data_IF_786192471902
#
_entry.id   IF_786192471902
#
_cell.length_a   1.000
_cell.length_b   1.000
_cell.length_c   1.000
_cell.angle_alpha   90.00
_cell.angle_beta   90.00
_cell.angle_gamma   90.00
#
_symmetry.space_group_name_H-M   'P 1'
#
loop_
_entity.id
_entity.type
_entity.pdbx_description
1 polymer ?
#
# COMPACT_ATOMS: atom_id res chain seq x y z
N UNK A 1 21.84 26.80 -2.76
CA UNK A 1 21.92 25.86 -3.01
C UNK A 1 22.95 25.79 -4.38
N UNK A 2 23.02 26.83 -5.19
CA UNK A 2 23.54 25.97 -6.66
C UNK A 2 25.18 26.06 -6.54
N UNK A 3 26.06 26.28 -5.26
CA UNK A 3 27.05 26.07 -4.85
C UNK A 3 27.73 24.40 -4.78
N UNK A 4 26.40 23.89 -4.08
CA UNK A 4 26.43 22.19 -3.55
C UNK A 4 25.66 21.57 -4.69
N UNK A 5 25.06 22.08 -5.49
CA UNK A 5 24.30 21.49 -6.56
C UNK A 5 24.74 20.27 -7.55
N UNK A 6 25.99 20.42 -7.70
CA UNK A 6 27.14 19.79 -8.29
C UNK A 6 27.67 18.36 -7.24
N UNK A 7 27.11 18.27 -5.98
CA UNK A 7 27.53 17.17 -5.49
C UNK A 7 26.29 16.54 -5.12
N UNK A 8 25.24 17.20 -5.34
CA UNK A 8 23.86 16.36 -5.04
C UNK A 8 22.86 15.18 -6.05
N UNK A 9 22.21 14.67 -5.83
CA UNK A 9 21.45 13.79 -6.89
C UNK A 9 20.31 15.03 -7.11
N UNK A 10 19.54 14.58 -7.69
CA UNK A 10 18.07 15.43 -8.25
C UNK A 10 17.10 15.54 -6.60
N UNK A 11 17.13 14.78 -6.22
CA UNK A 11 15.97 14.08 -4.71
C UNK A 11 16.95 15.11 -3.98
N UNK A 12 18.19 14.96 -3.83
CA UNK A 12 18.79 15.36 -2.56
C UNK A 12 18.48 17.05 -3.15
N UNK A 13 18.89 17.47 -4.09
CA UNK A 13 19.16 18.76 -4.53
C UNK A 13 17.81 19.59 -4.03
N UNK A 14 16.62 19.07 -4.55
CA UNK A 14 14.77 19.57 -4.19
C UNK A 14 14.76 19.57 -2.56
N UNK A 15 15.58 18.53 -1.75
CA UNK A 15 15.43 18.88 -0.10
C UNK A 15 16.40 19.85 0.15
N UNK A 16 17.48 19.56 0.05
CA UNK A 16 18.33 20.61 0.13
C UNK A 16 18.12 22.14 -0.33
N UNK A 17 17.44 22.55 -1.74
CA UNK A 17 16.55 23.67 -1.92
C UNK A 17 15.63 23.96 -0.80
N UNK A 18 14.63 23.14 -0.42
CA UNK A 18 13.27 23.58 0.49
C UNK A 18 14.36 23.62 1.69
N UNK A 19 14.94 22.51 2.77
CA UNK A 19 15.56 23.23 3.62
C UNK A 19 16.37 24.59 3.82
N UNK A 20 17.03 24.84 2.62
CA UNK A 20 17.82 25.60 2.38
C UNK A 20 16.58 27.09 2.70
N UNK A 21 15.47 27.17 1.79
CA UNK A 21 14.73 28.50 1.90
C UNK A 21 13.90 28.31 2.86
N UNK A 22 13.73 27.12 3.79
CA UNK A 22 12.62 27.56 4.82
C UNK A 22 13.82 27.95 6.33
N UNK A 23 15.07 27.55 6.16
CA UNK A 23 16.21 28.45 6.98
C UNK A 23 16.12 29.27 6.78
N UNK A 24 16.67 29.94 5.73
CA UNK A 24 16.70 31.81 5.09
C UNK A 24 14.98 32.51 5.56
N UNK A 25 14.27 31.88 5.30
CA UNK A 25 13.03 32.85 5.16
C UNK A 25 12.58 32.58 6.76
N UNK A 26 13.02 31.97 7.64
CA UNK A 26 12.77 31.72 9.37
C UNK A 26 13.49 32.74 10.02
N UNK A 27 14.35 33.14 9.01
CA UNK A 27 15.40 34.88 9.72
C UNK A 27 15.01 36.08 8.43
N UNK A 28 14.02 35.80 7.92
CA UNK A 28 13.77 37.13 7.10
C UNK A 28 12.96 37.71 8.24
N UNK A 29 12.39 38.64 7.51
CA UNK A 29 11.25 40.02 8.26
C UNK A 29 10.23 39.50 7.84
N UNK A 30 9.28 39.29 8.79
CA UNK A 30 7.82 39.19 8.43
C UNK A 30 7.45 40.42 7.15
N UNK A 31 5.98 39.07 6.16
CA UNK A 31 5.60 40.16 5.26
C UNK A 31 4.54 40.77 5.94
N UNK A 32 4.12 41.83 4.69
CA UNK A 32 3.26 43.24 4.72
C UNK A 32 2.30 43.16 4.59
N UNK A 33 0.89 42.98 4.94
CA UNK A 33 -0.10 42.33 4.21
C UNK A 33 -1.36 43.65 4.08
N UNK A 34 -1.52 44.31 3.24
CA UNK A 34 -2.78 45.44 3.07
C UNK A 34 -4.03 44.75 2.92
N UNK A 35 -5.06 44.34 4.23
CA UNK A 35 -6.14 43.88 3.68
C UNK A 35 -7.22 44.62 3.74
N UNK A 36 -7.81 44.98 2.56
CA UNK A 36 -8.92 45.75 2.06
C UNK A 36 -10.12 45.22 2.40
N UNK A 37 -11.50 45.36 2.89
CA UNK A 37 -12.69 45.60 3.11
C UNK A 37 -13.20 46.30 3.08
N UNK A 38 -14.34 45.86 1.82
CA UNK A 38 -15.49 47.08 0.99
C UNK A 38 -16.64 46.78 1.53
N UNK A 39 -17.55 47.77 2.16
CA UNK A 39 -18.54 47.58 2.37
C UNK A 39 -19.63 48.75 1.22
N UNK A 40 -20.32 48.03 0.28
CA UNK A 40 -21.19 48.37 -0.85
C UNK A 40 -22.88 48.41 -0.70
N UNK A 41 -23.55 49.53 -0.63
CA UNK A 41 -24.64 49.59 -0.20
C UNK A 41 -25.09 49.96 -1.18
N UNK A 42 -26.67 50.20 -1.62
CA UNK A 42 -27.30 50.68 -2.34
C UNK A 42 -27.73 51.76 -1.96
N UNK A 43 -28.41 53.23 -2.73
CA UNK A 43 -28.06 54.30 -2.51
C UNK A 43 -29.26 54.37 -1.10
N UNK A 44 -30.39 53.27 -0.99
CA UNK A 44 -31.29 53.59 0.03
C UNK A 44 -31.55 52.57 1.04
N UNK A 45 -30.12 52.24 0.94
CA UNK A 45 -29.14 51.35 2.47
C UNK A 45 -30.01 49.65 2.86
N UNK A 46 -30.88 49.05 1.46
CA UNK A 46 -31.63 48.20 1.76
C UNK A 46 -30.51 46.80 1.33
N UNK A 47 -29.34 47.07 0.34
CA UNK A 47 -28.49 45.70 -0.31
C UNK A 47 -27.51 46.22 0.42
N UNK A 48 -26.70 45.38 0.89
CA UNK A 48 -25.60 45.64 1.45
C UNK A 48 -24.35 44.30 0.88
N UNK A 49 -23.52 44.48 0.21
CA UNK A 49 -22.63 43.52 -0.74
C UNK A 49 -21.22 43.98 0.32
N UNK A 50 -20.50 42.77 0.52
CA UNK A 50 -19.05 42.88 0.98
C UNK A 50 -18.30 42.59 0.07
N UNK A 51 -16.56 42.76 -0.01
CA UNK A 51 -15.93 42.69 -0.80
C UNK A 51 -14.70 42.49 0.10
N UNK A 52 -13.85 41.35 -0.16
CA UNK A 52 -12.66 41.54 1.12
C UNK A 52 -11.38 40.90 0.13
N UNK A 53 -10.04 41.76 -0.04
CA UNK A 53 -8.87 41.06 -0.75
C UNK A 53 -7.86 42.10 0.20
N UNK A 54 -6.58 41.30 -0.44
CA UNK A 54 -5.75 41.73 0.32
C UNK A 54 -4.53 41.91 -1.05
N UNK A 55 -3.16 42.64 -0.60
CA UNK A 55 -2.06 43.11 -1.43
C UNK A 55 -1.04 42.95 -0.79
N UNK A 56 0.15 42.25 -1.09
CA UNK A 56 1.31 42.42 -0.44
C UNK A 56 2.15 43.62 -0.67
N UNK A 57 2.18 44.84 0.66
CA UNK A 57 2.82 45.80 0.67
C UNK A 57 4.10 45.34 0.78
N UNK A 58 4.89 44.40 1.64
CA UNK A 58 5.91 44.07 1.69
C UNK A 58 6.50 42.60 1.85
N UNK A 59 7.14 42.32 0.74
CA UNK A 59 7.20 40.48 0.37
C UNK A 59 7.89 39.86 1.42
N UNK A 60 8.64 40.41 2.25
CA UNK A 60 9.23 39.50 3.44
C UNK A 60 10.38 38.48 3.17
N UNK A 61 9.74 37.49 3.97
CA UNK A 61 10.03 36.03 3.89
C UNK A 61 9.23 35.77 2.74
N UNK A 62 7.93 35.49 2.22
CA UNK A 62 7.53 35.46 0.88
C UNK A 62 8.20 35.38 -0.26
N UNK A 63 9.29 36.55 -0.57
CA UNK A 63 10.10 36.82 -1.32
C UNK A 63 10.93 35.31 -1.81
N UNK A 64 11.33 34.57 -1.01
CA UNK A 64 11.78 33.13 -0.54
C UNK A 64 10.98 31.93 -0.87
N UNK A 65 10.23 32.25 0.28
CA UNK A 65 9.27 30.99 0.56
C UNK A 65 7.96 31.16 0.32
N UNK A 66 7.08 30.66 -0.52
CA UNK A 66 5.72 30.95 -0.27
C UNK A 66 5.09 28.99 -0.07
N UNK A 67 4.13 28.37 0.53
CA UNK A 67 3.89 27.14 1.08
C UNK A 67 2.57 27.17 0.02
N UNK A 68 2.73 26.02 -0.42
CA UNK A 68 2.11 25.68 -1.52
C UNK A 68 0.96 24.63 -0.84
N UNK A 69 -0.17 25.65 -1.41
CA UNK A 69 -1.92 24.71 -0.46
C UNK A 69 -2.11 23.16 -1.52
N UNK A 70 -2.27 22.28 -1.18
CA UNK A 70 -2.39 21.33 -1.56
C UNK A 70 -4.04 21.06 -1.70
N UNK A 71 -5.14 21.80 -1.29
CA UNK A 71 -6.04 21.71 -1.41
C UNK A 71 -6.67 23.39 -1.73
N UNK A 72 -7.01 23.45 -3.14
CA UNK A 72 -7.54 24.68 -3.90
C UNK A 72 -8.88 24.75 -3.79
N UNK A 73 -9.28 23.80 -3.24
CA UNK A 73 -10.89 23.67 -2.43
C UNK A 73 -10.68 24.36 -1.11
N UNK A 74 -9.97 24.53 -0.31
CA UNK A 74 -10.05 25.53 0.84
C UNK A 74 -9.85 27.08 0.95
N UNK A 75 -8.91 27.15 -0.26
CA UNK A 75 -8.80 28.28 -1.10
C UNK A 75 -9.77 29.41 -1.74
N UNK A 76 -10.56 29.58 -1.04
CA UNK A 76 -12.06 30.42 -0.98
C UNK A 76 -11.14 31.52 0.33
N UNK A 77 -9.98 31.82 -0.26
CA UNK A 77 -9.02 32.93 0.43
C UNK A 77 -9.36 34.46 -0.25
N UNK A 78 -10.68 34.48 0.17
CA UNK A 78 -10.88 35.84 -0.35
C UNK A 78 -9.57 37.11 0.08
N UNK A 79 -8.69 36.54 0.79
CA UNK A 79 -7.45 37.16 0.85
C UNK A 79 -6.59 37.40 -0.38
N UNK A 80 -6.77 36.17 -1.06
CA UNK A 80 -5.79 36.72 -2.28
C UNK A 80 -6.79 37.03 -3.68
N UNK A 81 -7.83 37.86 -3.15
CA UNK A 81 -8.31 38.56 -4.33
C UNK A 81 -7.68 40.23 -4.02
N UNK A 82 -6.97 40.87 -5.17
CA UNK A 82 -6.76 41.90 -5.44
C UNK A 82 -7.97 42.81 -6.20
N UNK A 83 -7.75 43.94 -4.57
CA UNK A 83 -9.18 44.97 -5.20
C UNK A 83 -8.68 45.55 -5.93
N UNK A 84 -9.51 46.82 -6.56
CA UNK A 84 -8.90 48.13 -7.44
C UNK A 84 -8.73 48.97 -6.17
N UNK A 85 -7.90 49.76 -6.26
CA UNK A 85 -7.44 51.28 -5.48
C UNK A 85 -9.13 51.68 -5.61
N UNK A 86 -9.51 51.78 -4.41
CA UNK A 86 -10.76 52.56 -3.84
C UNK A 86 -10.86 53.31 -2.36
N UNK A 87 -11.66 54.59 -2.48
CA UNK A 87 -11.93 55.57 -1.85
C UNK A 87 -13.73 55.37 -1.25
N UNK A 88 -13.53 55.76 -0.02
CA UNK A 88 -14.88 55.78 0.87
C UNK A 88 -15.64 56.64 -0.13
N UNK A 89 -16.88 56.24 0.07
CA UNK A 89 -17.96 57.03 -1.20
C UNK A 89 -17.93 57.11 -2.44
N UNK A 90 -16.83 56.14 -3.01
CA UNK A 90 -16.80 55.89 -4.34
C UNK A 90 -17.77 55.55 -5.01
N UNK A 91 -18.35 55.89 -5.95
CA UNK A 91 -19.64 55.36 -6.85
C UNK A 91 -19.21 54.65 -8.09
N UNK A 92 -19.93 53.23 -7.71
CA UNK A 92 -19.59 52.11 -8.20
C UNK A 92 -20.57 51.88 -9.38
N UNK A 93 -20.36 51.40 -10.63
CA UNK A 93 -21.11 51.02 -11.59
C UNK A 93 -21.48 49.92 -11.55
N UNK A 94 -22.77 49.39 -11.22
CA UNK A 94 -23.15 47.96 -11.41
C UNK A 94 -23.19 47.29 -12.90
N UNK A 95 -23.01 46.29 -12.89
CA UNK A 95 -22.31 45.15 -13.85
C UNK A 95 -23.91 44.36 -14.01
N UNK A 96 -23.18 43.40 -14.53
CA UNK A 96 -24.38 42.16 -14.55
C UNK A 96 -24.20 41.16 -13.00
N UNK A 97 -25.58 41.11 -12.62
CA UNK A 97 -25.83 40.43 -11.48
C UNK A 97 -26.37 39.07 -11.95
N UNK A 98 -25.17 38.28 -11.42
CA UNK A 98 -25.69 36.39 -11.73
C UNK A 98 -25.69 36.05 -10.39
N UNK A 99 -27.18 34.91 -10.48
CA UNK A 99 -27.08 34.30 -9.49
C UNK A 99 -26.90 32.76 -9.55
N UNK A 100 -25.82 32.14 -8.64
CA UNK A 100 -25.05 31.07 -8.97
C UNK A 100 -25.15 30.24 -7.17
N UNK A 101 -26.34 28.97 -7.60
CA UNK A 101 -26.66 28.19 -7.04
C UNK A 101 -25.15 26.92 -6.40
N UNK A 102 -24.45 27.35 -5.43
CA UNK A 102 -23.16 26.33 -4.56
C UNK A 102 -23.95 25.64 -3.63
N UNK A 103 -22.97 24.50 -3.41
CA UNK A 103 -23.65 23.39 -2.74
C UNK A 103 -22.64 23.35 -1.79
N UNK A 104 -22.42 23.05 -0.91
CA UNK A 104 -21.55 22.55 0.29
C UNK A 104 -20.30 21.43 -0.03
N UNK A 105 -19.30 20.90 0.14
CA UNK A 105 -18.53 20.37 -0.23
C UNK A 105 -18.22 19.02 1.01
N UNK A 106 -18.12 18.18 1.13
CA UNK A 106 -17.78 17.29 2.11
C UNK A 106 -16.42 17.48 2.14
N UNK A 107 -15.55 17.28 3.41
CA UNK A 107 -13.90 17.33 3.57
C UNK A 107 -13.25 16.43 2.36
N UNK A 108 -12.20 17.41 1.92
CA UNK A 108 -11.70 16.35 1.20
C UNK A 108 -11.09 14.92 1.74
N UNK A 109 -10.15 13.94 0.46
CA UNK A 109 -9.76 12.83 0.97
C UNK A 109 -8.16 13.81 1.67
N UNK A 110 -7.59 12.72 2.64
CA UNK A 110 -6.30 13.68 3.31
C UNK A 110 -5.10 13.24 1.82
N UNK A 111 -4.62 14.11 1.51
CA UNK A 111 -3.30 13.97 0.98
C UNK A 111 -1.79 13.34 2.19
N UNK A 112 -0.63 12.72 1.54
CA UNK A 112 0.23 12.58 2.53
C UNK A 112 0.44 13.69 3.63
N UNK A 113 0.40 14.96 3.12
CA UNK A 113 0.71 16.20 4.05
C UNK A 113 -0.39 16.57 4.65
N UNK A 114 -1.50 16.26 4.40
CA UNK A 114 -2.68 17.00 5.16
C UNK A 114 -2.62 15.87 6.06
N UNK A 115 -2.63 14.70 6.05
CA UNK A 115 -2.90 13.40 6.68
C UNK A 115 -1.37 13.60 8.05
N UNK A 116 -0.03 13.69 7.40
CA UNK A 116 0.57 14.10 8.04
C UNK A 116 0.37 15.03 9.56
N UNK A 117 0.10 16.55 8.63
CA UNK A 117 -0.68 17.24 9.94
C UNK A 117 -1.42 16.93 10.52
N UNK A 118 -2.59 16.16 9.78
CA UNK A 118 -3.41 15.81 11.21
C UNK A 118 -3.52 14.35 12.13
N UNK A 119 -1.92 13.59 12.08
CA UNK A 119 -0.99 13.05 13.15
C UNK A 119 -0.79 14.07 13.85
N UNK A 120 -0.11 14.83 13.74
CA UNK A 120 0.31 16.13 14.22
C UNK A 120 -0.16 16.42 15.44
N UNK A 121 -1.39 16.89 14.85
CA UNK A 121 -2.57 17.82 15.72
C UNK A 121 -3.02 17.12 16.72
N UNK A 122 -3.15 15.88 16.24
CA UNK A 122 -3.66 14.38 17.04
C UNK A 122 -2.79 13.92 18.10
N UNK A 123 -1.18 14.31 18.08
CA UNK A 123 -0.18 13.44 18.75
C UNK A 123 0.25 12.30 18.32
N UNK A 124 -0.53 11.46 17.12
CA UNK A 124 -0.25 10.23 16.84
C UNK A 124 1.42 10.29 15.44
N UNK A 125 2.07 9.24 16.37
CA UNK A 125 3.37 9.68 16.05
C UNK A 125 4.35 10.28 16.21
N UNK A 126 5.37 10.24 15.49
CA UNK A 126 6.48 11.51 15.53
C UNK A 126 6.82 11.49 13.95
N UNK A 127 8.00 12.73 14.12
CA UNK A 127 8.77 13.28 12.65
C UNK A 127 9.05 11.92 11.82
N UNK A 128 9.68 11.05 12.57
CA UNK A 128 11.18 9.69 12.34
C UNK A 128 9.61 8.82 12.03
N UNK A 129 8.50 8.86 12.03
CA UNK A 129 8.03 7.25 11.93
C UNK A 129 6.48 7.41 11.01
N UNK A 130 5.82 9.08 10.37
CA UNK A 130 5.17 9.19 9.95
C UNK A 130 5.29 9.04 8.40
N UNK A 131 6.22 8.66 8.03
CA UNK A 131 6.79 8.09 6.38
C UNK A 131 6.17 6.93 6.50
N UNK A 132 7.04 6.15 7.42
CA UNK A 132 6.82 4.75 7.73
C UNK A 132 5.63 4.10 7.79
N UNK A 133 4.56 5.14 8.61
CA UNK A 133 3.06 4.84 8.85
C UNK A 133 2.53 4.90 7.24
N UNK A 134 2.47 5.58 6.66
CA UNK A 134 1.84 6.12 5.48
C UNK A 134 2.35 4.95 4.46
N UNK A 135 3.65 4.28 4.66
CA UNK A 135 4.03 3.22 3.47
C UNK A 135 3.20 2.07 3.56
N UNK A 136 3.14 1.81 5.20
CA UNK A 136 2.19 0.44 5.37
C UNK A 136 1.11 0.84 5.07
N UNK A 137 0.18 1.54 5.24
CA UNK A 137 -1.23 1.81 4.91
C UNK A 137 -1.49 1.46 3.05
N UNK A 138 -0.20 1.52 2.38
CA UNK A 138 -0.06 1.40 0.70
C UNK A 138 0.66 0.37 0.84
N UNK A 139 1.62 -0.33 1.59
CA UNK A 139 1.70 -1.62 1.01
C UNK A 139 1.24 -2.71 1.47
N UNK A 140 -0.06 -2.49 2.59
CA UNK A 140 -0.91 -3.52 2.85
C UNK A 140 -2.24 -3.44 2.16
N UNK A 141 -1.93 -2.57 1.53
CA UNK A 141 -3.44 -2.43 0.57
C UNK A 141 -4.93 -1.73 1.31
N UNK A 142 -4.19 -0.61 2.52
CA UNK A 142 -5.50 -0.63 3.23
C UNK A 142 -5.75 0.71 2.47
N UNK A 143 -5.15 1.77 2.03
CA UNK A 143 -5.29 2.80 1.17
C UNK A 143 -4.68 3.00 -0.59
N UNK A 144 -5.01 3.30 -1.04
CA UNK A 144 -4.22 4.06 -2.35
C UNK A 144 -4.46 5.20 -2.69
N UNK A 145 -3.23 5.77 -3.30
CA UNK A 145 -3.34 7.57 -3.72
C UNK A 145 -3.77 7.34 -5.23
N UNK A 146 -5.05 8.20 -4.97
CA UNK A 146 -5.55 8.85 -6.72
C UNK A 146 -5.38 10.09 -6.61
N UNK A 147 -5.09 10.83 -7.39
CA UNK A 147 -4.26 12.02 -7.43
C UNK A 147 -3.89 12.70 -6.36
N UNK A 148 -3.06 11.87 -6.03
CA UNK A 148 -2.24 12.53 -4.33
C UNK A 148 -2.79 12.37 -2.75
N UNK A 149 -4.02 11.45 -3.38
CA UNK A 149 -5.04 11.67 -1.92
C UNK A 149 -5.68 10.09 -1.52
N UNK A 150 -5.44 9.67 -0.78
CA UNK A 150 -5.75 8.30 -0.31
C UNK A 150 -7.02 8.04 -0.27
N UNK A 151 -7.27 6.90 -0.92
CA UNK A 151 -8.87 6.45 -1.60
C UNK A 151 -8.66 4.99 -0.48
N UNK A 152 -9.87 5.21 0.72
CA UNK A 152 -9.59 3.85 1.31
C UNK A 152 -10.02 2.54 1.04
N UNK A 153 -9.37 1.44 0.56
CA UNK A 153 -9.98 0.20 -0.02
C UNK A 153 -10.45 -0.66 1.16
N UNK A 154 -11.35 -1.69 0.52
CA UNK A 154 -12.54 -2.63 1.30
C UNK A 154 -11.26 -3.60 2.36
N UNK A 155 -10.18 -3.70 2.07
CA UNK A 155 -9.82 -4.12 2.65
C UNK A 155 -9.49 -3.80 3.88
N UNK A 156 -9.10 -2.18 3.70
CA UNK A 156 -8.62 -1.26 4.72
C UNK A 156 -10.06 -0.77 5.94
N UNK A 157 -11.32 -0.90 5.09
CA UNK A 157 -12.45 -1.09 5.94
C UNK A 157 -12.81 -2.38 6.46
N UNK A 158 -12.68 -3.57 6.17
CA UNK A 158 -12.28 -4.68 6.80
C UNK A 158 -11.73 -4.70 8.03
N UNK A 159 -10.59 -4.85 8.25
CA UNK A 159 -9.28 -4.46 9.07
C UNK A 159 -9.69 -3.38 10.37
N UNK A 160 -10.24 -2.48 9.25
CA UNK A 160 -10.70 -1.01 10.44
C UNK A 160 -11.85 -1.46 11.39
N UNK A 161 -12.98 -1.77 10.81
CA UNK A 161 -14.57 -2.42 11.20
C UNK A 161 -14.09 -3.74 12.18
N UNK A 162 -13.11 -4.46 12.24
CA UNK A 162 -12.95 -5.52 12.94
C UNK A 162 -12.12 -5.38 14.06
N UNK A 163 -11.24 -4.02 13.92
CA UNK A 163 -10.22 -3.26 15.02
C UNK A 163 -11.14 -2.58 16.04
N UNK A 164 -11.88 -1.87 15.36
CA UNK A 164 -13.22 -1.24 16.14
C UNK A 164 -13.99 -2.04 17.12
N UNK A 165 -14.43 -2.86 16.26
CA UNK A 165 -15.08 -4.21 16.74
C UNK A 165 -14.99 -5.08 18.21
N UNK A 166 -13.39 -5.17 18.03
CA UNK A 166 -12.89 -5.76 19.12
C UNK A 166 -11.77 -5.70 20.13
N UNK A 167 -11.08 -4.29 19.25
CA UNK A 167 -10.09 -3.55 19.96
C UNK A 167 -9.80 -2.27 20.03
N UNK A 168 -11.73 -1.64 20.20
CA UNK A 168 -11.69 -0.24 20.14
C UNK A 168 -10.83 0.85 20.80
N UNK A 169 -10.73 0.42 22.29
CA UNK A 169 -9.22 1.07 22.64
C UNK A 169 -8.12 1.68 21.68
N UNK A 170 -7.53 0.58 21.10
CA UNK A 170 -5.93 0.37 20.80
C UNK A 170 -6.37 0.74 19.67
N UNK A 171 -7.52 1.16 18.70
CA UNK A 171 -7.56 2.51 17.59
C UNK A 171 -8.10 3.08 17.96
N UNK A 172 -8.41 3.69 19.40
CA UNK A 172 -8.82 5.16 19.12
C UNK A 172 -7.66 6.40 19.55
N UNK A 173 -7.62 7.10 18.89
CA UNK A 173 -6.70 7.99 18.43
C UNK A 173 -6.22 9.08 20.32
N UNK A 174 -6.82 8.90 21.07
CA UNK A 174 -6.48 9.33 22.39
C UNK A 174 -5.33 8.29 23.01
N UNK A 175 -5.42 7.07 22.82
CA UNK A 175 -4.62 5.82 23.30
C UNK A 175 -3.67 6.04 22.53
N UNK A 176 -3.49 6.17 21.41
CA UNK A 176 -1.86 6.44 20.52
C UNK A 176 -0.91 7.26 20.93
N UNK A 177 -1.91 8.58 20.79
CA UNK A 177 -1.17 10.03 21.74
C UNK A 177 -1.21 9.15 22.79
N UNK A 178 -1.62 9.39 24.09
CA UNK A 178 -1.63 9.01 25.49
C UNK A 178 0.24 7.86 25.04
N UNK A 179 -0.21 7.18 24.62
CA UNK A 179 0.90 6.35 24.88
C UNK A 179 2.48 6.78 24.08
N UNK A 180 2.24 7.78 23.34
CA UNK A 180 3.53 8.46 22.66
C UNK A 180 3.88 9.67 23.37
N UNK A 181 3.32 10.09 24.14
CA UNK A 181 3.49 10.80 25.50
C UNK A 181 4.08 10.01 26.76
N UNK A 182 3.65 9.29 27.19
CA UNK A 182 4.26 8.32 28.21
C UNK A 182 5.65 7.39 27.31
N UNK A 183 5.94 7.55 26.49
CA UNK A 183 7.06 7.47 25.63
C UNK A 183 8.21 8.47 25.47
N UNK A 184 7.46 9.75 25.53
CA UNK A 184 8.25 11.35 25.70
C UNK A 184 8.57 11.39 27.41
N UNK A 185 7.74 10.82 28.10
CA UNK A 185 8.22 11.00 29.82
C UNK A 185 9.11 9.83 29.93
N UNK A 186 9.28 8.17 29.37
CA UNK A 186 10.22 7.67 29.71
C UNK A 186 11.37 8.19 29.29
N UNK A 187 11.54 8.65 27.99
CA UNK A 187 12.33 9.38 27.24
C UNK A 187 13.16 10.35 28.08
N UNK A 188 12.39 11.35 28.81
CA UNK A 188 12.43 12.40 29.66
C UNK A 188 13.28 11.86 31.03
N UNK A 189 13.25 10.50 31.50
CA UNK A 189 13.45 10.33 32.54
C UNK A 189 12.29 10.38 33.70
N UNK A 190 11.16 10.87 33.51
CA UNK A 190 9.61 10.90 34.33
C UNK A 190 9.07 9.73 34.44
N UNK A 191 9.22 9.01 33.70
CA UNK A 191 8.20 7.26 33.58
C UNK A 191 9.80 6.31 33.62
N UNK A 192 9.17 5.10 34.45
CA UNK A 192 9.86 3.95 34.32
C UNK A 192 9.31 2.97 33.06
N UNK A 193 9.98 2.72 32.19
CA UNK A 193 9.74 2.17 31.07
C UNK A 193 8.98 0.69 31.72
N UNK A 194 10.15 -0.08 32.09
CA UNK A 194 8.88 -1.41 32.34
C UNK A 194 7.84 -1.06 33.15
N UNK A 195 7.32 -0.12 33.84
CA UNK A 195 5.94 0.05 34.70
C UNK A 195 5.22 0.44 33.56
N UNK A 196 5.42 0.91 32.65
CA UNK A 196 4.34 1.70 31.32
C UNK A 196 4.33 0.20 30.60
N UNK A 197 5.31 -0.52 30.44
CA UNK A 197 5.21 -1.77 28.87
C UNK A 197 4.29 -3.15 30.22
N UNK A 198 4.41 -3.29 31.41
CA UNK A 198 3.75 -4.10 32.29
C UNK A 198 1.98 -3.70 32.42
N UNK A 199 1.97 -2.33 32.55
CA UNK A 199 0.78 -1.90 32.30
C UNK A 199 -0.43 -2.34 30.71
N UNK A 200 0.45 -1.78 29.79
CA UNK A 200 0.05 -1.77 28.69
C UNK A 200 -0.25 -3.63 28.51
N UNK A 201 0.87 -4.54 28.82
CA UNK A 201 0.82 -5.61 28.85
C UNK A 201 -0.68 -6.72 29.28
N UNK A 202 -0.69 -6.20 30.35
CA UNK A 202 -1.79 -6.76 31.39
C UNK A 202 -3.27 -6.36 30.62
N UNK A 203 -3.41 -4.95 30.05
CA UNK A 203 -4.57 -4.36 29.45
C UNK A 203 -4.46 -5.45 28.02
N UNK A 204 -3.83 -5.49 26.70
CA UNK A 204 -3.31 -5.53 26.09
C UNK A 204 -3.95 -7.66 25.88
N UNK A 205 -3.43 -8.02 26.96
CA UNK A 205 -3.57 -9.66 27.16
C UNK A 205 -4.86 -9.85 27.97
N UNK A 206 -5.06 -8.72 28.54
CA UNK A 206 -6.91 -9.15 28.86
C UNK A 206 -7.83 -9.15 27.74
N UNK A 207 -7.61 -7.79 27.03
CA UNK A 207 -8.06 -7.72 25.70
C UNK A 207 -8.21 -9.04 24.17
N UNK A 208 -6.87 -9.34 24.58
CA UNK A 208 -6.75 -10.61 23.66
C UNK A 208 -7.44 -11.94 24.16
N UNK A 209 -7.62 -12.06 25.68
CA UNK A 209 -8.05 -13.40 26.35
C UNK A 209 -10.11 -13.21 25.95
N UNK A 210 -10.41 -12.18 26.17
CA UNK A 210 -11.63 -11.54 25.56
C UNK A 210 -11.85 -11.99 24.24
N UNK A 211 -10.89 -12.79 23.08
CA UNK A 211 -11.40 -12.37 22.00
C UNK A 211 -11.18 -14.06 21.95
N UNK A 212 -10.51 -15.01 23.05
CA UNK A 212 -10.12 -16.40 22.75
C UNK A 212 -11.17 -17.37 22.41
N UNK A 213 -12.32 -17.21 22.32
CA UNK A 213 -13.53 -18.24 22.37
C UNK A 213 -14.68 -17.33 21.02
N UNK A 214 -13.92 -16.54 20.43
CA UNK A 214 -14.86 -16.02 19.18
C UNK A 214 -14.53 -16.64 17.96
N UNK A 215 -15.79 -17.47 17.55
CA UNK A 215 -15.99 -18.08 16.09
C UNK A 215 -15.43 -17.29 15.03
N UNK A 216 -14.91 -17.56 14.30
CA UNK A 216 -14.75 -16.65 12.97
C UNK A 216 -16.25 -16.95 12.44
N UNK A 217 -17.15 -17.33 12.18
CA UNK A 217 -18.46 -17.12 12.07
C UNK A 217 -19.25 -15.86 12.75
N UNK A 218 -18.99 -15.80 13.78
CA UNK A 218 -19.90 -14.80 15.11
C UNK A 218 -19.14 -13.27 14.29
N UNK A 219 -17.58 -13.38 14.33
CA UNK A 219 -17.06 -12.80 13.34
C UNK A 219 -16.97 -11.92 12.16
N UNK A 220 -17.61 -12.93 11.42
CA UNK A 220 -17.88 -12.55 9.96
C UNK A 220 -19.32 -12.37 9.98
N UNK A 221 -20.09 -12.81 10.64
CA UNK A 221 -21.58 -12.34 10.87
C UNK A 221 -21.67 -10.95 10.99
N UNK A 222 -21.14 -10.55 12.53
CA UNK A 222 -20.98 -9.02 12.92
C UNK A 222 -20.10 -7.93 12.04
N UNK A 223 -19.06 -8.55 10.92
CA UNK A 223 -18.34 -7.70 9.85
C UNK A 223 -19.63 -7.32 8.85
N UNK A 224 -20.33 -8.65 8.79
CA UNK A 224 -21.12 -8.64 7.44
C UNK A 224 -22.18 -7.36 8.24
N UNK A 225 -22.84 -7.87 9.33
CA UNK A 225 -23.92 -6.75 9.26
C UNK A 225 -23.22 -5.33 9.53
N UNK A 226 -22.31 -4.60 9.95
CA UNK A 226 -21.72 -3.46 9.74
C UNK A 226 -21.38 -2.68 8.63
N UNK A 227 -20.37 -3.66 7.75
CA UNK A 227 -20.56 -3.38 6.41
C UNK A 227 -21.30 -3.63 5.28
N UNK A 228 -22.42 -4.29 5.87
CA UNK A 228 -22.93 -4.94 4.47
C UNK A 228 -23.78 -3.13 4.36
N UNK A 229 -24.61 -1.85 5.02
CA UNK A 229 -24.48 -1.13 3.63
C UNK A 229 -23.54 -0.75 2.80
N UNK A 230 -22.18 -0.85 3.19
CA UNK A 230 -21.16 -0.05 2.33
C UNK A 230 -21.24 -1.16 0.96
N UNK A 231 -21.39 -2.85 1.27
CA UNK A 231 -21.44 -3.54 0.27
C UNK A 231 -22.55 -3.80 -0.40
N UNK A 232 -23.07 -3.95 0.00
CA UNK A 232 -24.86 -4.16 -0.20
C UNK A 232 -26.00 -2.30 -0.31
N UNK A 233 -25.42 -1.31 -1.33
CA UNK A 233 -26.15 -0.20 -0.99
C UNK A 233 -27.40 -0.60 -1.51
N UNK A 234 -28.69 0.44 -0.81
CA UNK A 234 -30.08 0.16 -1.22
C UNK A 234 -30.30 -0.08 -3.15
N UNK A 235 -30.86 -0.57 -3.82
CA UNK A 235 -30.69 0.08 -4.82
C UNK A 235 -31.83 0.69 -5.05
N UNK A 236 -31.72 1.81 -6.63
CA UNK A 236 -32.86 2.21 -6.90
C UNK A 236 -33.90 2.13 -7.02
N UNK A 237 -34.02 1.27 -7.56
CA UNK A 237 -35.31 0.10 -8.02
C UNK A 237 -36.25 -0.76 -6.80
N UNK A 238 -35.55 -0.68 -5.82
CA UNK A 238 -36.36 -1.27 -4.59
C UNK A 238 -36.06 -2.61 -4.85
N UNK A 239 -34.66 -3.06 -5.52
CA UNK A 239 -34.75 -4.46 -5.11
C UNK A 239 -33.33 -4.99 -3.92
N UNK A 240 -33.69 -6.42 -3.54
CA UNK A 240 -33.00 -6.90 -2.60
C UNK A 240 -31.04 -7.27 -2.81
N UNK A 241 -30.32 -5.81 -2.58
CA UNK A 241 -28.71 -6.25 -3.00
C UNK A 241 -28.30 -7.28 -2.37
N UNK A 242 -29.10 -7.99 -1.42
CA UNK A 242 -28.15 -9.48 -1.10
C UNK A 242 -28.57 -10.45 -1.78
N UNK A 243 -29.85 -10.13 -2.90
CA UNK A 243 -30.51 -11.46 -3.31
C UNK A 243 -29.05 -12.22 -4.55
N UNK A 244 -28.58 -13.05 -4.29
CA UNK A 244 -27.83 -14.03 -5.24
C UNK A 244 -27.88 -14.12 -6.67
N UNK A 245 -27.08 -13.37 -7.61
CA UNK A 245 -27.51 -13.25 -9.16
C UNK A 245 -27.37 -14.19 -9.70
N UNK A 246 -27.17 -14.94 -9.50
CA UNK A 246 -26.87 -16.48 -9.81
C UNK A 246 -27.85 -17.80 -9.65
N UNK A 247 -28.08 -17.74 -8.02
CA UNK A 247 -29.39 -18.73 -8.05
C UNK A 247 -30.80 -17.85 -7.93
N UNK A 248 -30.80 -17.09 -7.29
CA UNK A 248 -32.17 -16.04 -6.83
C UNK A 248 -32.91 -16.66 -5.88
N UNK A 249 -32.06 -17.54 -4.83
CA UNK A 249 -32.40 -17.83 -3.94
C UNK A 249 -32.01 -18.19 -2.85
N UNK A 250 -30.76 -17.66 -3.03
CA UNK A 250 -29.66 -17.09 -2.13
C UNK A 250 -29.62 -16.13 -1.35
N UNK A 251 -28.65 -15.99 -0.74
CA UNK A 251 -28.12 -14.38 0.20
C UNK A 251 -26.53 -14.05 -0.10
N UNK A 252 -25.88 -13.31 -0.80
CA UNK A 252 -24.77 -13.14 -0.67
C UNK A 252 -24.42 -12.12 0.61
N UNK A 253 -23.32 -12.65 0.74
CA UNK A 253 -22.63 -12.01 2.02
C UNK A 253 -21.28 -12.35 2.55
N UNK A 254 -20.41 -11.58 3.27
CA UNK A 254 -18.98 -11.75 3.49
C UNK A 254 -18.77 -12.94 3.86
N UNK A 255 -17.87 -13.33 3.39
CA UNK A 255 -17.25 -15.19 3.51
C UNK A 255 -15.42 -14.55 3.11
N UNK A 256 -15.09 -15.80 4.55
CA UNK A 256 -13.57 -16.20 4.80
C UNK A 256 -13.10 -16.92 3.86
N UNK A 257 -11.85 -16.73 2.82
CA UNK A 257 -11.34 -17.63 2.23
C UNK A 257 -9.65 -17.48 2.40
N UNK A 258 -9.01 -19.03 1.54
CA UNK A 258 -7.71 -18.85 2.23
C UNK A 258 -6.82 -17.53 1.27
N UNK A 259 -7.39 -16.93 0.43
CA UNK A 259 -7.04 -15.83 -0.16
C UNK A 259 -7.50 -14.77 0.61
N UNK A 260 -8.21 -14.60 1.62
CA UNK A 260 -9.23 -13.07 2.65
C UNK A 260 -10.47 -13.06 2.14
N UNK A 261 -11.01 -11.85 2.50
CA UNK A 261 -12.19 -12.25 2.22
C UNK A 261 -13.11 -11.90 1.10
N UNK A 262 -14.35 -12.12 0.68
CA UNK A 262 -15.06 -12.37 -0.38
C UNK A 262 -16.47 -12.24 -0.04
N UNK A 263 -17.30 -11.94 -1.00
CA UNK A 263 -18.44 -11.98 -1.06
C UNK A 263 -19.27 -13.24 -1.64
N UNK A 264 -19.73 -13.85 -1.25
CA UNK A 264 -20.69 -15.15 -1.74
C UNK A 264 -21.90 -15.88 -1.27
N UNK A 265 -22.15 -16.52 -1.74
CA UNK A 265 -23.65 -16.99 -1.56
C UNK A 265 -23.58 -17.86 -0.71
N UNK A 266 -25.01 -18.08 0.30
CA UNK A 266 -25.14 -18.79 1.63
C UNK A 266 -24.96 -20.59 0.53
N UNK A 267 -25.77 -20.33 -0.36
CA UNK A 267 -26.05 -21.16 -0.97
C UNK A 267 -25.00 -22.51 -0.75
N UNK A 268 -24.03 -22.16 -0.98
CA UNK A 268 -22.28 -23.38 -1.15
C UNK A 268 -22.86 -24.64 -0.41
N UNK A 269 -22.67 -25.39 -1.49
CA UNK A 269 -22.00 -25.54 -2.38
C UNK A 269 -22.47 -25.75 -3.29
N UNK A 270 -23.92 -25.85 -3.69
CA UNK A 270 -25.28 -25.85 -4.83
C UNK A 270 -24.98 -24.54 -5.62
N UNK A 271 -24.49 -23.30 -5.11
CA UNK A 271 -24.41 -22.36 -5.50
C UNK A 271 -23.31 -21.30 -5.49
N UNK A 272 -22.57 -21.82 -6.28
CA UNK A 272 -20.64 -21.28 -5.98
C UNK A 272 -20.51 -20.03 -6.37
N UNK A 273 -21.46 -18.86 -6.47
CA UNK A 273 -21.26 -17.37 -6.57
C UNK A 273 -20.47 -16.40 -5.80
N UNK A 274 -19.52 -16.07 -6.48
CA UNK A 274 -18.36 -15.33 -5.64
C UNK A 274 -17.97 -13.87 -6.21
N UNK A 275 -18.23 -13.09 -5.69
CA UNK A 275 -17.69 -11.63 -5.75
C UNK A 275 -16.24 -11.33 -4.94
N UNK A 276 -15.40 -10.48 -5.77
CA UNK A 276 -14.51 -9.77 -4.75
C UNK A 276 -15.28 -8.60 -4.00
N UNK A 277 -14.20 -8.22 -2.79
CA UNK A 277 -14.79 -7.02 -1.52
C UNK A 277 -14.53 -6.00 -2.61
N UNK A 278 -16.02 -5.88 -3.15
CA UNK A 278 -15.84 -4.35 -3.67
C UNK A 278 -17.65 -3.69 -3.75
N UNK A 279 -17.90 -2.27 -3.95
CA UNK A 279 -19.28 -1.56 -3.92
C UNK A 279 -19.37 -2.05 -5.61
N UNK A 280 -20.84 -2.73 -6.41
CA UNK A 280 -20.90 -2.57 -6.69
C UNK A 280 -21.20 -0.95 -7.86
N UNK A 281 -20.53 -0.56 -8.92
CA UNK A 281 -21.06 0.66 -9.39
C UNK A 281 -19.92 2.20 -8.07
N UNK A 282 -19.37 1.98 -7.58
CA UNK A 282 -18.40 2.67 -6.56
C UNK A 282 -17.58 3.12 -7.85
N UNK A 283 -16.92 4.46 -7.95
CA UNK A 283 -15.98 5.15 -9.19
C UNK A 283 -14.82 4.42 -8.29
N UNK A 284 -14.21 3.54 -9.00
CA UNK A 284 -12.72 3.04 -8.48
C UNK A 284 -13.12 1.70 -8.75
N UNK A 285 -14.56 0.83 -9.22
CA UNK A 285 -14.06 -0.10 -10.19
C UNK A 285 -13.05 0.49 -11.01
N UNK A 286 -11.87 -0.55 -10.99
CA UNK A 286 -11.09 0.04 -12.24
C UNK A 286 -11.82 -0.79 -13.07
N UNK A 287 -11.87 -0.25 -14.35
CA UNK A 287 -12.29 -0.18 -15.31
C UNK A 287 -12.14 -1.83 -15.69
N UNK A 288 -13.74 -1.86 -15.64
CA UNK A 288 -13.62 -3.94 -15.94
C UNK A 288 -12.20 -4.08 -16.92
N UNK A 289 -11.00 -4.97 -16.54
CA UNK A 289 -9.83 -4.41 -17.55
C UNK A 289 -10.52 -5.64 -18.59
N UNK A 290 -11.07 -4.70 -20.10
CA UNK A 290 -11.70 -5.65 -21.24
C UNK A 290 -10.41 -6.23 -21.03
N UNK A 291 -10.66 -7.81 -21.48
CA UNK A 291 -9.69 -8.88 -21.94
C UNK A 291 -8.95 -7.96 -23.26
N UNK A 292 -7.81 -7.84 -23.24
CA UNK A 292 -7.20 -7.15 -24.10
C UNK A 292 -6.08 -8.04 -25.34
N UNK A 293 -6.22 -8.61 -26.36
CA UNK A 293 -5.68 -9.41 -27.41
C UNK A 293 -4.60 -8.24 -27.39
N UNK A 294 -2.76 -9.06 -27.22
CA UNK A 294 -1.71 -8.42 -27.65
C UNK A 294 -0.79 -8.56 -29.14
N UNK A 295 -1.50 -10.00 -29.40
CA UNK A 295 -1.08 -10.33 -31.27
C UNK A 295 -0.81 -11.67 -30.90
N UNK A 296 -0.37 -12.53 -31.84
CA UNK A 296 -0.58 -13.85 -32.15
C UNK A 296 1.10 -13.83 -31.47
N UNK A 297 1.67 -14.65 -31.22
CA UNK A 297 3.28 -15.13 -30.81
C UNK A 297 3.46 -16.30 -32.17
N UNK A 298 4.49 -15.28 -32.50
CA UNK A 298 5.03 -15.65 -34.10
C UNK A 298 5.26 -17.11 -34.30
N UNK A 299 5.96 -17.57 -32.97
CA UNK A 299 6.66 -18.74 -33.05
C UNK A 299 5.69 -20.34 -32.54
N UNK A 300 3.95 -19.95 -32.40
CA UNK A 300 3.07 -21.00 -31.97
C UNK A 300 2.09 -20.46 -32.66
N UNK A 301 1.69 -19.53 -33.23
CA UNK A 301 0.48 -18.83 -33.84
C UNK A 301 -0.38 -18.96 -33.11
N UNK A 302 -0.53 -18.96 -31.58
CA UNK A 302 -1.59 -18.73 -30.66
C UNK A 302 -1.70 -17.20 -30.11
N UNK A 303 -2.69 -16.70 -29.92
CA UNK A 303 -3.42 -15.81 -29.41
C UNK A 303 -2.60 -15.42 -28.44
N UNK A 304 -1.34 -14.23 -27.78
CA UNK A 304 -1.80 -13.88 -26.62
C UNK A 304 -2.55 -13.13 -26.03
N UNK A 305 -3.27 -13.28 -24.65
CA UNK A 305 -3.99 -12.25 -24.56
C UNK A 305 -3.77 -11.87 -22.95
N UNK A 306 -4.21 -10.16 -22.61
CA UNK A 306 -3.87 -9.80 -21.00
C UNK A 306 -5.29 -9.86 -20.56
N UNK A 307 -5.36 -10.51 -19.37
CA UNK A 307 -7.03 -10.96 -18.71
C UNK A 307 -6.39 -10.37 -17.17
N UNK A 308 -7.34 -10.00 -16.43
CA UNK A 308 -7.53 -9.92 -15.15
C UNK A 308 -7.90 -11.04 -14.29
N UNK A 309 -7.34 -11.88 -13.25
CA UNK A 309 -7.65 -12.90 -12.84
C UNK A 309 -7.88 -12.43 -10.91
N UNK A 310 -8.10 -13.53 -10.45
CA UNK A 310 -8.05 -13.24 -8.84
C UNK A 310 -7.09 -12.47 -8.06
N UNK A 311 -5.76 -13.06 -9.00
CA UNK A 311 -4.11 -12.25 -8.69
C UNK A 311 -3.80 -11.38 -8.77
N UNK A 312 -4.42 -10.57 -9.63
CA UNK A 312 -4.20 -9.20 -10.77
C UNK A 312 -4.12 -9.82 -12.30
N UNK A 313 -3.32 -8.68 -12.58
CA UNK A 313 -3.33 -8.99 -14.48
C UNK A 313 -2.21 -9.98 -14.80
N UNK A 314 -2.92 -10.42 -15.71
CA UNK A 314 -1.45 -11.91 -15.71
C UNK A 314 -2.04 -11.92 -17.65
N UNK A 315 -0.95 -12.56 -18.94
CA UNK A 315 -0.60 -12.58 -19.44
C UNK A 315 -1.27 -13.87 -19.88
N UNK A 316 -1.71 -14.01 -20.91
CA UNK A 316 -1.81 -15.76 -21.44
C UNK A 316 -1.40 -15.86 -22.57
N UNK A 317 -1.01 -17.13 -22.93
CA UNK A 317 -0.85 -17.70 -24.82
C UNK A 317 -1.79 -18.98 -24.80
N UNK A 318 -2.63 -18.39 -25.75
CA UNK A 318 -3.13 -19.33 -26.47
C UNK A 318 -4.72 -19.63 -24.95
N UNK A 319 -5.73 -20.71 -25.49
CA UNK A 319 -7.13 -21.12 -24.73
C UNK A 319 -6.15 -22.30 -24.62
N UNK A 320 -6.89 -23.27 -23.08
CA UNK A 320 -6.72 -24.42 -23.03
C UNK A 320 -7.12 -25.39 -24.21
N UNK A 321 -6.19 -26.30 -24.05
CA UNK A 321 -6.70 -27.65 -25.09
C UNK A 321 -6.41 -29.23 -24.24
N UNK A 322 -6.90 -29.95 -25.06
CA UNK A 322 -6.81 -31.27 -24.93
C UNK A 322 -5.00 -31.79 -25.12
N UNK A 323 -4.84 -32.28 -24.07
CA UNK A 323 -3.78 -33.53 -24.92
C UNK A 323 -3.93 -34.59 -25.53
N UNK A 324 -2.68 -35.24 -26.17
CA UNK A 324 -2.85 -36.57 -26.58
C UNK A 324 -3.17 -37.88 -25.89
N UNK A 325 -3.60 -37.72 -24.86
CA UNK A 325 -4.52 -38.37 -23.64
C UNK A 325 -5.73 -38.04 -23.23
N UNK A 326 -6.48 -36.88 -23.83
CA UNK A 326 -7.80 -36.38 -23.70
C UNK A 326 -7.91 -35.50 -22.47
N UNK A 327 -6.97 -35.11 -21.77
CA UNK A 327 -6.82 -34.59 -20.29
C UNK A 327 -6.92 -32.96 -20.96
N UNK A 328 -7.38 -32.50 -20.06
CA UNK A 328 -7.32 -30.80 -20.55
C UNK A 328 -6.03 -30.15 -20.29
N UNK A 329 -5.36 -29.50 -20.97
CA UNK A 329 -3.96 -28.88 -20.49
C UNK A 329 -4.23 -27.27 -19.84
N UNK A 330 -3.79 -26.67 -19.15
CA UNK A 330 -4.04 -25.51 -18.85
C UNK A 330 -3.25 -24.47 -19.74
N UNK A 331 -3.30 -23.57 -20.17
CA UNK A 331 -2.67 -22.39 -20.76
C UNK A 331 -2.02 -21.99 -20.14
N UNK A 332 -0.57 -21.63 -21.12
CA UNK A 332 0.57 -20.90 -20.11
C UNK A 332 0.47 -19.65 -20.08
N UNK A 333 0.61 -19.49 -18.51
CA UNK A 333 0.23 -17.92 -17.88
C UNK A 333 1.51 -17.26 -16.69
N UNK A 334 1.19 -16.23 -17.36
CA UNK A 334 2.35 -15.09 -16.43
C UNK A 334 1.47 -14.34 -15.62
N UNK A 335 1.72 -13.43 -14.29
CA UNK A 335 1.07 -12.57 -14.08
C UNK A 335 1.95 -11.36 -13.84
N UNK A 336 1.86 -10.11 -14.15
CA UNK A 336 2.29 -8.90 -14.45
C UNK A 336 3.34 -8.57 -13.08
N UNK A 337 4.66 -8.13 -13.37
CA UNK A 337 5.24 -7.82 -11.68
C UNK A 337 4.02 -6.77 -11.69
N UNK A 338 4.64 -6.11 -10.10
CA UNK A 338 4.01 -5.55 -9.08
C UNK A 338 4.52 -4.20 -9.59
N UNK A 339 3.23 -3.13 -9.78
CA UNK A 339 4.11 -1.83 -10.37
C UNK A 339 4.29 -1.76 -11.89
N UNK A 340 3.84 -2.88 -13.18
CA UNK A 340 3.89 -2.77 -13.91
C UNK A 340 2.90 -2.45 -14.51
N UNK A 341 3.11 -1.00 -15.37
CA UNK A 341 1.88 -0.24 -15.73
C UNK A 341 1.09 -1.57 -17.31
N UNK A 342 0.13 -1.90 -17.25
CA UNK A 342 -0.88 -2.73 -18.45
C UNK A 342 -0.94 -1.92 -19.46
N UNK A 343 -1.21 -0.64 -19.57
CA UNK A 343 -1.28 -0.15 -21.12
C UNK A 343 0.40 -0.25 -21.77
N UNK A 344 1.17 0.10 -21.18
CA UNK A 344 2.74 0.02 -22.14
C UNK A 344 2.98 -1.41 -22.41
N UNK A 345 2.23 -2.96 -21.70
CA UNK A 345 2.83 -3.82 -21.84
C UNK A 345 2.55 -4.17 -23.31
N UNK A 346 3.59 -4.21 -23.91
CA UNK A 346 3.03 -4.75 -25.53
C UNK A 346 3.39 -6.38 -26.10
N UNK A 347 3.22 -6.80 -27.41
CA UNK A 347 3.13 -8.33 -27.26
C UNK A 347 4.66 -8.93 -27.08
N UNK A 348 5.71 -8.02 -27.18
CA UNK A 348 6.97 -8.22 -27.57
C UNK A 348 7.39 -8.85 -25.48
N UNK A 349 6.84 -8.10 -24.53
CA UNK A 349 7.24 -8.14 -23.15
C UNK A 349 6.05 -8.92 -22.27
N UNK A 350 5.30 -9.58 -23.11
CA UNK A 350 4.44 -10.44 -22.58
C UNK A 350 4.60 -12.04 -23.12
N UNK A 351 5.25 -12.10 -24.25
CA UNK A 351 6.19 -13.13 -24.57
C UNK A 351 7.47 -13.26 -23.52
N UNK A 352 8.03 -12.52 -23.75
CA UNK A 352 9.58 -12.21 -22.80
C UNK A 352 8.75 -13.21 -21.62
N UNK A 353 7.70 -12.14 -20.78
CA UNK A 353 6.91 -12.69 -19.38
C UNK A 353 6.70 -14.43 -19.54
N UNK A 354 5.83 -14.83 -20.22
CA UNK A 354 5.80 -15.74 -20.76
C UNK A 354 6.35 -16.99 -20.64
N UNK A 355 8.23 -16.41 -21.51
CA UNK A 355 9.63 -17.43 -21.47
C UNK A 355 10.07 -17.41 -20.19
N UNK A 356 9.75 -17.00 -19.04
CA UNK A 356 10.37 -16.65 -17.66
C UNK A 356 10.23 -18.37 -17.16
N UNK A 357 11.13 -18.87 -16.54
CA UNK A 357 12.66 -17.95 -16.33
C UNK A 357 13.92 -17.88 -17.62
N UNK A 358 13.98 -16.27 -17.48
CA UNK A 358 15.11 -15.97 -18.16
C UNK A 358 16.58 -16.21 -17.97
N UNK A 359 17.43 -17.10 -18.42
CA UNK A 359 18.99 -16.75 -18.54
C UNK A 359 19.39 -15.52 -18.49
N UNK A 360 20.48 -15.27 -17.66
CA UNK A 360 20.63 -13.66 -17.11
C UNK A 360 22.04 -13.74 -18.00
N UNK A 361 22.90 -14.97 -17.17
CA UNK A 361 24.58 -15.16 -18.35
C UNK A 361 24.86 -16.05 -16.95
N UNK A 362 26.05 -16.60 -16.89
CA UNK A 362 27.24 -17.00 -16.65
C UNK A 362 28.09 -15.91 -14.87
N UNK A 363 27.87 -16.61 -14.32
CA UNK A 363 28.48 -15.92 -12.92
C UNK A 363 30.04 -16.06 -13.33
N UNK A 364 30.63 -14.69 -13.22
CA UNK A 364 32.03 -14.11 -14.20
C UNK A 364 33.24 -15.17 -12.81
N UNK A 365 32.97 -15.21 -11.76
CA UNK A 365 33.81 -16.21 -11.11
C UNK A 365 33.87 -17.54 -10.66
N UNK A 366 32.45 -18.24 -10.52
CA UNK A 366 31.78 -19.08 -10.41
C UNK A 366 31.48 -20.27 -11.40
N UNK A 367 30.70 -19.64 -12.42
CA UNK A 367 30.57 -20.34 -13.88
C UNK A 367 29.14 -20.77 -13.56
N UNK A 368 28.37 -20.58 -12.45
CA UNK A 368 27.36 -20.81 -12.29
C UNK A 368 26.18 -19.84 -13.00
N UNK A 369 25.21 -20.37 -13.37
CA UNK A 369 24.07 -19.77 -14.59
C UNK A 369 22.99 -18.96 -13.92
N UNK A 370 23.26 -17.78 -13.98
CA UNK A 370 22.04 -17.30 -13.27
C UNK A 370 20.76 -16.66 -14.21
N UNK A 371 19.45 -16.83 -13.21
CA UNK A 371 18.34 -16.56 -13.95
C UNK A 371 17.30 -16.11 -13.13
N UNK A 372 16.38 -15.07 -13.83
CA UNK A 372 15.61 -14.08 -13.37
C UNK A 372 13.99 -15.24 -13.52
N UNK A 373 13.71 -15.05 -12.41
CA UNK A 373 12.49 -15.47 -12.06
C UNK A 373 11.02 -14.81 -11.39
N UNK A 374 10.16 -15.24 -11.60
CA UNK A 374 9.02 -15.08 -11.13
C UNK A 374 8.39 -15.93 -10.09
N UNK A 375 8.16 -15.04 -8.57
CA UNK A 375 8.34 -16.14 -7.53
C UNK A 375 6.78 -15.46 -6.61
N UNK A 376 6.14 -15.82 -6.19
CA UNK A 376 4.99 -15.63 -4.96
C UNK A 376 5.23 -14.25 -4.39
N UNK A 377 6.31 -13.69 -4.14
CA UNK A 377 6.76 -13.19 -3.15
C UNK A 377 7.19 -11.62 -3.80
N UNK A 378 7.57 -12.18 -5.59
CA UNK A 378 7.84 -11.22 -6.64
C UNK A 378 8.95 -11.35 -7.43
N UNK A 379 9.38 -10.99 -8.44
CA UNK A 379 10.64 -11.32 -8.83
C UNK A 379 12.08 -11.65 -8.59
N UNK A 380 12.71 -12.47 -8.74
CA UNK A 380 13.80 -12.54 -8.15
C UNK A 380 15.42 -13.26 -9.17
N UNK A 381 15.83 -13.47 -8.46
CA UNK A 381 17.63 -13.91 -9.15
C UNK A 381 17.63 -15.01 -8.67
N UNK A 382 18.42 -16.18 -8.86
CA UNK A 382 18.73 -17.37 -8.60
C UNK A 382 19.99 -17.90 -9.68
N UNK A 383 21.05 -18.16 -8.52
CA UNK A 383 21.75 -18.99 -8.62
C UNK A 383 22.20 -20.16 -7.99
N UNK A 384 21.94 -21.18 -8.09
CA UNK A 384 21.97 -22.68 -7.33
C UNK A 384 21.35 -22.64 -6.11
N UNK A 385 21.78 -22.50 -5.10
CA UNK A 385 21.27 -22.71 -4.03
C UNK A 385 20.61 -20.81 -3.55
N UNK A 386 21.24 -20.09 -3.94
CA UNK A 386 21.37 -18.43 -3.64
C UNK A 386 20.29 -18.20 -4.54
N UNK A 387 18.97 -17.45 -3.70
CA UNK A 387 18.41 -16.46 -4.60
C UNK A 387 17.81 -15.01 -4.06
N UNK A 388 17.79 -14.17 -4.63
CA UNK A 388 17.78 -12.69 -3.91
C UNK A 388 16.51 -11.78 -4.82
N UNK A 389 15.58 -11.47 -4.34
CA UNK A 389 14.43 -10.86 -4.74
C UNK A 389 15.01 -9.70 -5.57
N UNK A 390 14.34 -8.97 -6.50
CA UNK A 390 14.70 -7.79 -7.54
C UNK A 390 14.34 -6.31 -6.92
N UNK A 391 15.01 -5.53 -6.57
CA UNK A 391 14.91 -4.14 -6.20
C UNK A 391 13.75 -3.77 -6.90
N UNK A 392 12.93 -2.66 -6.20
CA UNK A 392 11.86 -2.33 -7.05
C UNK A 392 11.92 -1.50 -8.27
N UNK A 393 13.33 -1.22 -8.95
CA UNK A 393 13.60 -0.10 -9.62
C UNK A 393 14.64 -1.23 -10.92
N UNK A 394 14.51 -2.43 -10.64
CA UNK A 394 14.92 -3.57 -11.43
C UNK A 394 14.11 -4.28 -11.96
N UNK A 395 14.03 -4.36 -13.44
CA UNK A 395 12.98 -5.09 -14.33
C UNK A 395 13.41 -6.53 -14.47
N UNK A 396 12.97 -7.66 -14.10
CA UNK A 396 13.14 -8.93 -14.37
C UNK A 396 13.30 -9.14 -15.78
N UNK A 397 12.69 -8.88 -16.69
CA UNK A 397 13.12 -8.91 -18.29
C UNK A 397 14.19 -8.50 -18.79
N UNK A 398 14.80 -7.66 -17.89
CA UNK A 398 15.71 -6.65 -18.84
C UNK A 398 17.39 -6.86 -17.92
N UNK A 399 16.51 -7.00 -16.71
CA UNK A 399 18.43 -7.13 -15.68
C UNK A 399 19.39 -7.77 -16.36
N UNK A 400 20.84 -7.00 -16.36
CA UNK A 400 21.82 -7.66 -17.06
C UNK A 400 22.66 -8.03 -15.96
N UNK A 401 23.89 -8.86 -16.38
CA UNK A 401 24.59 -9.65 -15.57
C UNK A 401 25.27 -9.01 -14.37
N UNK A 402 25.99 -7.45 -14.93
CA UNK A 402 26.54 -6.78 -14.04
C UNK A 402 25.31 -6.64 -12.58
N UNK A 403 24.12 -6.33 -12.88
CA UNK A 403 23.56 -6.26 -11.65
C UNK A 403 23.40 -6.90 -11.27
N UNK A 404 23.20 -7.95 -11.55
CA UNK A 404 22.26 -9.70 -10.93
C UNK A 404 23.54 -10.02 -10.16
N UNK A 405 24.68 -9.66 -10.31
CA UNK A 405 25.82 -10.30 -9.65
C UNK A 405 26.47 -9.01 -8.54
N UNK A 406 26.18 -8.38 -8.60
CA UNK A 406 26.18 -7.02 -7.20
C UNK A 406 24.80 -7.92 -6.61
N UNK A 407 23.57 -7.81 -7.19
CA UNK A 407 22.58 -8.15 -5.89
C UNK A 407 22.77 -9.43 -5.25
N UNK A 408 23.59 -10.50 -5.89
CA UNK A 408 23.95 -12.12 -5.92
C UNK A 408 24.85 -11.80 -4.47
N UNK A 409 25.70 -10.86 -4.57
CA UNK A 409 26.86 -10.78 -3.84
C UNK A 409 26.28 -10.50 -2.27
N UNK A 410 25.67 -9.88 -2.08
CA UNK A 410 24.74 -9.86 -0.72
C UNK A 410 23.52 -10.94 -0.04
N UNK A 411 23.47 -11.90 -1.28
CA UNK A 411 22.46 -12.80 -1.09
C UNK A 411 23.07 -14.59 -0.32
N UNK A 412 22.23 -14.15 1.15
CA UNK A 412 22.63 -15.35 2.23
C UNK A 412 21.70 -16.78 1.81
N UNK A 413 22.43 -17.65 1.53
CA UNK A 413 21.96 -19.40 0.61
C UNK A 413 20.87 -19.62 1.77
N UNK A 414 19.94 -19.80 0.99
CA UNK A 414 18.70 -20.47 2.48
C UNK A 414 18.62 -21.76 2.54
N UNK A 415 20.00 -22.39 2.43
CA UNK A 415 20.25 -23.47 2.84
C UNK A 415 21.64 -24.40 2.90
N UNK A 416 22.14 -24.63 3.85
CA UNK A 416 23.47 -25.36 3.40
C UNK A 416 23.32 -26.77 3.61
N UNK A 417 23.99 -27.82 2.79
CA UNK A 417 23.70 -29.02 2.69
C UNK A 417 24.94 -29.56 3.53
N UNK A 418 24.69 -30.25 4.97
CA UNK A 418 25.92 -30.45 5.09
C UNK A 418 26.40 -32.02 4.86
N UNK A 419 25.96 -32.64 4.55
CA UNK A 419 26.24 -34.11 4.41
C UNK A 419 25.21 -35.02 4.04
N UNK A 420 26.02 -36.24 3.91
CA UNK A 420 24.77 -37.41 3.72
C UNK A 420 24.72 -38.04 5.18
N UNK A 421 23.13 -38.07 5.56
CA UNK A 421 23.16 -38.71 7.29
C UNK A 421 23.61 -40.19 6.91
N UNK A 422 24.50 -40.27 8.15
CA UNK A 422 25.45 -41.96 8.44
C UNK A 422 24.14 -42.82 8.28
N UNK A 423 22.87 -42.94 8.60
CA UNK A 423 21.84 -43.67 8.53
C UNK A 423 20.98 -44.16 7.20
N UNK A 424 21.56 -43.14 6.27
CA UNK A 424 21.19 -43.33 4.95
C UNK A 424 20.04 -42.06 4.93
N UNK A 425 18.80 -42.55 3.75
CA UNK A 425 17.64 -41.75 3.71
C UNK A 425 17.48 -40.24 3.12
N UNK A 426 19.20 -39.46 2.88
CA UNK A 426 19.44 -38.51 2.08
C UNK A 426 20.36 -37.23 3.26
N UNK A 427 20.33 -36.00 1.86
CA UNK A 427 21.35 -35.32 2.68
C UNK A 427 20.91 -34.51 3.80
N UNK A 428 21.33 -34.42 5.13
CA UNK A 428 20.79 -33.43 6.09
C UNK A 428 21.52 -31.91 5.39
N UNK A 429 20.25 -31.27 5.69
CA UNK A 429 20.55 -29.53 5.35
C UNK A 429 20.23 -28.68 6.41
N UNK A 430 20.96 -27.53 6.60
CA UNK A 430 20.61 -26.14 7.48
C UNK A 430 19.75 -25.49 6.65
N UNK A 431 18.68 -25.37 6.69
CA UNK A 431 17.60 -24.06 6.22
C UNK A 431 17.41 -22.99 7.26
N UNK A 432 16.88 -21.44 6.44
CA UNK A 432 16.41 -20.53 7.17
C UNK A 432 14.86 -20.50 7.39
N UNK A 433 14.28 -20.90 8.25
CA UNK A 433 12.91 -20.67 8.35
C UNK A 433 12.14 -18.81 8.96
N UNK A 434 11.00 -19.22 9.50
CA UNK A 434 10.44 -18.13 9.72
C UNK A 434 10.90 -18.01 11.10
N UNK A 435 11.02 -19.09 12.27
CA UNK A 435 11.58 -18.70 13.83
C UNK A 435 12.85 -19.13 13.69
N UNK A 436 13.80 -18.96 12.68
CA UNK A 436 15.21 -19.40 13.02
C UNK A 436 15.69 -20.20 11.74
N UNK A 437 16.98 -20.78 12.34
CA UNK A 437 17.79 -21.60 11.43
C UNK A 437 16.85 -23.17 11.53
N UNK A 438 17.00 -24.07 10.98
CA UNK A 438 16.65 -25.66 11.23
C UNK A 438 17.30 -26.16 10.37
N UNK A 439 17.50 -27.61 11.20
CA UNK A 439 17.82 -28.58 10.42
C UNK A 439 16.65 -29.30 9.68
N UNK A 440 16.84 -30.35 8.21
CA UNK A 440 15.89 -30.87 7.83
C UNK A 440 17.12 -31.90 7.54
N UNK A 441 16.25 -33.14 7.69
CA UNK A 441 16.48 -34.63 6.75
C UNK A 441 15.17 -35.41 6.74
N UNK A 442 14.70 -35.28 5.19
CA UNK A 442 13.89 -36.38 4.03
C UNK A 442 12.23 -35.32 5.36
N UNK A 443 11.69 -36.03 6.07
CA UNK A 443 10.58 -35.43 6.46
C UNK A 443 10.91 -35.20 8.26
N UNK A 444 12.27 -35.66 8.76
CA UNK A 444 12.44 -34.57 10.11
C UNK A 444 12.86 -33.08 9.77
N UNK A 445 12.73 -32.70 11.04
CA UNK A 445 13.09 -31.08 11.21
C UNK A 445 13.37 -30.83 12.32
N UNK A 446 14.63 -30.26 12.67
CA UNK A 446 14.89 -30.36 13.76
C UNK A 446 15.24 -28.41 14.49
N UNK A 447 14.62 -27.67 15.42
CA UNK A 447 15.69 -26.43 15.15
C UNK A 447 16.50 -25.86 16.14
N UNK A 448 16.98 -25.52 15.24
CA UNK A 448 18.45 -24.64 15.66
C UNK A 448 18.57 -23.72 17.19
N UNK A 449 19.03 -24.24 18.62
CA UNK A 449 19.43 -23.14 19.06
C UNK A 449 19.11 -21.53 18.71
N UNK A 450 19.24 -20.67 19.82
CA UNK A 450 18.87 -19.08 19.25
C UNK A 450 20.12 -19.01 19.25
N UNK A 451 20.77 -18.16 18.42
CA UNK A 451 22.05 -17.46 17.78
C UNK A 451 22.87 -18.28 17.20
N UNK A 452 22.48 -19.69 17.10
CA UNK A 452 23.68 -20.21 15.87
C UNK A 452 23.50 -19.85 14.78
N UNK A 453 24.44 -20.11 13.98
CA UNK A 453 25.03 -19.28 12.49
C UNK A 453 24.83 -20.93 11.94
N UNK A 454 24.36 -20.47 10.77
CA UNK A 454 24.11 -21.91 9.68
C UNK A 454 25.49 -22.87 9.67
N UNK A 455 26.55 -21.70 9.25
CA UNK A 455 27.62 -21.80 8.74
C UNK A 455 28.44 -22.73 9.50
N UNK A 456 28.28 -22.63 10.96
CA UNK A 456 29.05 -23.39 12.22
C UNK A 456 28.60 -24.61 12.51
N UNK A 457 27.24 -24.91 12.18
CA UNK A 457 26.82 -26.42 12.27
C UNK A 457 27.27 -27.57 11.20
N UNK A 458 27.62 -28.51 12.00
CA UNK A 458 28.29 -29.63 11.85
C UNK A 458 27.61 -30.57 11.40
N UNK A 459 27.83 -31.54 10.71
CA UNK A 459 27.21 -33.15 10.55
C UNK A 459 26.49 -33.87 11.40
N UNK A 460 27.88 -34.05 12.59
CA UNK A 460 27.75 -34.50 13.43
C UNK A 460 26.97 -34.04 14.53
N UNK A 461 26.93 -32.83 14.99
CA UNK A 461 26.03 -32.38 15.79
C UNK A 461 24.10 -32.02 14.89
N UNK A 462 24.50 -31.93 13.65
CA UNK A 462 22.62 -31.91 12.97
C UNK A 462 22.12 -33.32 13.24
N UNK A 463 23.00 -34.38 12.68
CA UNK A 463 22.49 -36.07 13.14
C UNK A 463 21.95 -36.28 14.16
N UNK A 464 23.05 -35.38 15.62
CA UNK A 464 22.51 -35.73 17.33
C UNK A 464 21.12 -34.83 17.32
N UNK A 465 21.28 -33.88 17.08
CA UNK A 465 19.77 -33.03 17.07
C UNK A 465 18.59 -33.39 16.48
N UNK A 466 18.80 -33.90 15.19
CA UNK A 466 17.91 -35.02 14.82
C UNK A 466 17.30 -35.58 15.27
N UNK A 467 17.93 -36.21 16.04
CA UNK A 467 17.80 -37.49 16.65
C UNK A 467 16.62 -37.53 18.09
N UNK A 468 17.52 -35.89 18.58
CA UNK A 468 16.54 -35.65 19.91
C UNK A 468 15.24 -35.30 19.89
N UNK A 469 14.86 -34.61 18.45
CA UNK A 469 13.85 -33.65 18.47
C UNK A 469 13.40 -33.68 17.34
N UNK A 470 13.45 -34.86 16.30
CA UNK A 470 12.83 -35.02 15.24
C UNK A 470 11.93 -36.52 15.42
#
# INVERSE_FOLDING_TARGET
PEAVARYLDERQRKLYELVWKRAVASQMQSAELDQTSVEISDRAARTKLRATGSVVAFDGFLKLYREDVDDAADSDDDDARILPPMREKDPLKRGAVSAEQHFTQPPPRFSEASLVKRMEELGIGRPSTYASILQVLQDREYVTLDRRRFVPQDRGRLVTAFLVAYFERYVDTGFTAGLEEQLDDISGGRLEWREVMRQFWADFSRALDATGDLKISDVIDRLDGELGPHFFPKADDGSDPRECPNCHQGRIGLRLGRTGAFIGCNRYPECRYTRPLAVPGAEGEAEAFAERALGADPATGQQVTMRRGPYGIYVQLGEGGTDAKGKPTKPRRASLPRGADPDGFDLQRALALLSMPRIVGLHPETGEEISSNLGRFGPYLKMGNLSKTLDRDDDPLTVGLNRAVALLADAKPRGVTLGEHPAGGGPVEVRRGRFGPFLMHGKRVANLPRGTEMEAVTLEEAVKLLAEKG
#
